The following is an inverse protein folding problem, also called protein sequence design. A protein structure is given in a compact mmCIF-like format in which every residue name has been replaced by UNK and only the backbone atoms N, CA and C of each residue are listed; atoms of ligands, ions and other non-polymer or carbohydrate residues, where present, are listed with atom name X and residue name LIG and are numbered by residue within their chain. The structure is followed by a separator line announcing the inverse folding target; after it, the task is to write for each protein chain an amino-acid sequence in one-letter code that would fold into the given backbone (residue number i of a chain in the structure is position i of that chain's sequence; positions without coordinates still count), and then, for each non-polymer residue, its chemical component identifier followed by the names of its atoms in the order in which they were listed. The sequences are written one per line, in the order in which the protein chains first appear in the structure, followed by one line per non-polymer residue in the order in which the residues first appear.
data_IF_765580199565
#
_entry.id   IF_765580199565
#
_cell.length_a   1.000
_cell.length_b   1.000
_cell.length_c   1.000
_cell.angle_alpha   90.00
_cell.angle_beta   90.00
_cell.angle_gamma   90.00
#
_symmetry.space_group_name_H-M   'P 1'
#
loop_
_entity.id
_entity.type
_entity.pdbx_description
1 polymer ?
#
# COMPACT_ATOMS: atom_id res chain seq x y z
N UNK A 1 18.46 -17.45 -28.02
CA UNK A 1 17.91 -17.58 -26.61
C UNK A 1 17.84 -16.27 -25.78
N UNK A 2 17.80 -14.98 -26.44
CA UNK A 2 18.87 -13.82 -26.06
C UNK A 2 16.70 -13.27 -25.85
N UNK A 3 16.18 -12.91 -26.47
CA UNK A 3 15.31 -11.98 -26.44
C UNK A 3 13.60 -12.35 -25.13
N UNK A 4 13.95 -13.59 -24.97
CA UNK A 4 12.70 -14.09 -24.03
C UNK A 4 12.89 -13.35 -22.38
N UNK A 5 14.27 -13.42 -21.91
CA UNK A 5 14.51 -13.49 -20.57
C UNK A 5 15.10 -11.72 -20.50
N UNK A 6 15.60 -11.16 -21.66
CA UNK A 6 15.68 -9.88 -21.30
C UNK A 6 14.28 -8.99 -21.86
N UNK A 7 13.06 -9.57 -22.37
CA UNK A 7 12.13 -9.07 -22.22
C UNK A 7 11.10 -9.08 -20.82
N UNK A 8 11.37 -10.40 -20.25
CA UNK A 8 11.08 -10.31 -18.73
C UNK A 8 11.95 -10.14 -17.69
N UNK A 9 12.80 -9.06 -17.94
CA UNK A 9 13.75 -8.85 -16.76
C UNK A 9 13.01 -7.13 -17.38
N UNK A 10 12.42 -6.62 -18.55
CA UNK A 10 12.56 -5.03 -18.93
C UNK A 10 11.13 -5.09 -18.05
N UNK A 11 10.21 -5.77 -18.47
CA UNK A 11 8.91 -5.23 -17.83
C UNK A 11 9.04 -5.83 -16.25
N UNK A 12 9.63 -6.48 -15.70
CA UNK A 12 9.79 -6.28 -14.10
C UNK A 12 10.26 -4.96 -13.85
N UNK A 13 11.27 -4.73 -14.20
CA UNK A 13 11.74 -3.35 -13.87
C UNK A 13 10.35 -2.08 -14.29
N UNK A 14 9.81 -2.31 -15.28
CA UNK A 14 9.06 -1.22 -15.55
C UNK A 14 7.80 -1.40 -14.28
N UNK A 15 7.41 -2.56 -13.89
CA UNK A 15 6.35 -2.92 -13.00
C UNK A 15 6.98 -2.19 -11.60
N UNK A 16 8.55 -2.64 -11.19
CA UNK A 16 8.69 -1.65 -10.53
C UNK A 16 8.74 -0.38 -10.34
N UNK A 17 9.36 0.26 -11.38
CA UNK A 17 9.02 1.43 -11.75
C UNK A 17 7.91 2.31 -11.38
N UNK A 18 6.29 1.45 -12.05
CA UNK A 18 5.13 2.11 -11.66
C UNK A 18 5.02 1.74 -10.26
N UNK A 19 5.13 0.62 -9.85
CA UNK A 19 4.90 0.47 -8.04
C UNK A 19 5.45 1.70 -7.23
N UNK A 20 6.75 1.83 -7.95
CA UNK A 20 7.55 3.22 -6.97
C UNK A 20 6.83 4.23 -7.29
N UNK A 21 6.68 4.46 -8.34
CA UNK A 21 5.95 6.22 -8.60
C UNK A 21 4.45 6.58 -8.41
N UNK A 22 3.59 5.16 -8.48
CA UNK A 22 2.40 5.36 -7.93
C UNK A 22 2.09 5.38 -5.99
N UNK A 23 3.33 4.81 -5.34
CA UNK A 23 3.49 4.72 -3.98
C UNK A 23 3.82 6.01 -3.59
N UNK A 24 5.06 6.59 -4.25
CA UNK A 24 5.43 8.06 -3.92
C UNK A 24 4.27 9.21 -4.14
N UNK A 25 3.31 9.25 -5.61
CA UNK A 25 2.48 9.64 -5.44
C UNK A 25 1.22 9.41 -4.91
N UNK A 26 0.69 8.34 -4.44
CA UNK A 26 -0.18 8.29 -2.90
C UNK A 26 0.21 8.50 -1.73
N UNK A 27 1.48 8.44 -1.21
CA UNK A 27 1.80 8.76 -0.16
C UNK A 27 1.72 10.34 0.44
N UNK A 28 2.55 10.78 -0.67
CA UNK A 28 2.46 12.31 -0.60
C UNK A 28 0.76 13.25 -1.01
N UNK A 29 0.04 12.49 -1.68
CA UNK A 29 -1.40 12.83 -1.64
C UNK A 29 -1.69 12.80 -0.25
N UNK A 30 -1.69 11.50 0.73
CA UNK A 30 -2.24 10.65 2.06
C UNK A 30 -1.57 12.33 3.04
N UNK A 31 0.14 12.48 2.80
CA UNK A 31 0.39 13.08 3.99
C UNK A 31 -0.31 15.18 4.23
N UNK A 32 -0.11 14.94 2.60
CA UNK A 32 -0.79 16.70 2.37
C UNK A 32 -2.19 16.86 2.98
N UNK A 33 -2.95 15.80 2.56
CA UNK A 33 -4.59 16.06 3.27
C UNK A 33 -4.63 15.85 4.09
N UNK A 34 -3.73 14.67 5.13
CA UNK A 34 -3.58 14.75 6.86
C UNK A 34 -2.97 15.97 6.79
N UNK A 35 -1.65 16.75 6.76
CA UNK A 35 -1.96 18.21 7.00
C UNK A 35 -3.00 19.34 7.14
N UNK A 36 -3.82 19.12 5.83
CA UNK A 36 -4.96 20.04 5.45
C UNK A 36 -5.76 19.24 6.68
N UNK A 37 -5.97 18.65 6.88
CA UNK A 37 -7.19 17.96 7.73
C UNK A 37 -6.63 18.30 9.61
N UNK A 38 -5.26 18.77 9.78
CA UNK A 38 -5.06 19.49 10.96
C UNK A 38 -5.50 20.64 11.26
N UNK A 39 -6.76 21.07 12.41
CA UNK A 39 -6.73 22.46 12.76
C UNK A 39 -5.86 22.90 13.75
N UNK A 40 -6.16 24.85 13.39
CA UNK A 40 -5.53 25.36 14.96
C UNK A 40 -5.83 24.48 16.09
N UNK A 41 -4.76 24.68 16.88
CA UNK A 41 -4.21 24.33 18.11
C UNK A 41 -3.23 24.19 18.85
N UNK A 42 -3.16 23.89 20.10
CA UNK A 42 -1.84 23.70 20.21
C UNK A 42 -0.92 22.60 20.11
N UNK A 43 -1.39 21.68 19.58
CA UNK A 43 -0.33 20.71 18.99
C UNK A 43 -0.58 20.23 17.46
N UNK A 44 -1.11 21.17 16.97
CA UNK A 44 -1.55 21.44 15.23
C UNK A 44 -0.09 21.26 14.87
N UNK A 45 1.03 22.21 15.21
CA UNK A 45 2.39 22.10 14.96
C UNK A 45 3.17 20.76 15.01
N UNK A 46 3.15 19.87 15.98
CA UNK A 46 3.45 18.46 15.96
C UNK A 46 2.76 17.82 15.03
N UNK A 47 1.59 17.49 14.98
CA UNK A 47 0.54 17.33 14.02
C UNK A 47 0.81 17.19 12.33
N UNK A 48 0.88 18.44 12.01
CA UNK A 48 2.12 19.18 10.89
C UNK A 48 3.11 17.99 10.36
N UNK A 49 4.21 17.74 11.65
CA UNK A 49 5.44 17.21 11.28
C UNK A 49 5.15 15.68 11.52
N UNK A 50 4.06 14.94 11.95
CA UNK A 50 3.10 13.95 12.25
C UNK A 50 2.96 13.57 10.63
N UNK A 51 2.21 14.66 9.93
CA UNK A 51 1.51 14.23 8.37
C UNK A 51 2.87 13.99 7.77
N UNK A 52 3.91 15.39 7.86
CA UNK A 52 4.89 15.40 6.69
C UNK A 52 5.22 14.15 6.86
N UNK A 53 5.92 13.52 7.91
CA UNK A 53 7.65 13.03 8.51
C UNK A 53 7.34 11.48 9.23
N UNK A 54 5.85 11.78 9.73
CA UNK A 54 5.68 10.20 10.24
C UNK A 54 5.89 9.23 9.64
N UNK A 55 6.16 8.23 10.40
CA UNK A 55 5.62 6.47 9.61
C UNK A 55 4.30 6.31 9.80
N UNK A 56 4.23 5.16 8.83
CA UNK A 56 2.55 4.75 8.63
C UNK A 56 2.10 4.45 9.54
N UNK A 57 2.50 4.03 10.70
CA UNK A 57 1.45 3.81 12.10
C UNK A 57 1.27 5.16 12.55
N UNK A 58 2.11 6.00 12.26
CA UNK A 58 1.53 7.14 13.15
C UNK A 58 1.04 8.23 12.06
N UNK A 59 1.05 7.99 10.83
CA UNK A 59 -0.02 8.38 10.21
C UNK A 59 -1.46 7.77 10.41
N UNK A 60 -1.53 6.49 10.29
CA UNK A 60 -2.86 6.01 11.01
C UNK A 60 -3.46 6.67 12.15
N UNK A 61 -2.64 6.14 13.05
CA UNK A 61 -3.18 6.92 14.25
C UNK A 61 -3.48 8.77 14.25
N UNK A 62 -2.98 9.67 13.63
CA UNK A 62 -3.19 10.66 13.53
C UNK A 62 -4.66 10.98 12.61
N UNK A 63 -5.01 10.05 11.77
CA UNK A 63 -6.07 10.21 10.81
C UNK A 63 -7.04 9.80 11.73
N UNK A 64 -6.69 8.67 12.57
CA UNK A 64 -7.81 8.40 13.80
C UNK A 64 -8.03 9.53 14.68
N UNK A 65 -7.15 10.01 15.13
CA UNK A 65 -7.43 11.58 15.95
C UNK A 65 -8.28 11.95 15.28
N UNK A 66 -8.08 12.48 14.04
CA UNK A 66 -8.55 13.74 13.42
C UNK A 66 -10.01 13.48 12.69
N UNK A 67 -10.54 12.26 12.47
CA UNK A 67 -11.49 11.85 11.69
C UNK A 67 -11.85 10.73 12.51
N UNK A 68 -11.84 9.93 13.14
CA UNK A 68 -12.23 9.05 14.17
C UNK A 68 -12.06 7.88 12.96
N UNK A 69 -11.05 8.01 11.75
CA UNK A 69 -11.45 6.12 11.40
C UNK A 69 -10.05 5.82 10.95
N UNK A 70 -9.42 4.72 11.54
CA UNK A 70 -7.69 4.54 11.60
C UNK A 70 -7.48 4.05 9.71
N UNK A 71 -6.10 4.11 9.29
CA UNK A 71 -6.65 3.33 7.84
C UNK A 71 -6.53 2.56 7.84
N UNK A 72 -6.54 1.85 8.67
CA UNK A 72 -6.82 0.22 8.74
C UNK A 72 -8.24 -0.17 8.48
N UNK A 73 -8.87 0.99 8.69
CA UNK A 73 -10.56 0.91 8.59
C UNK A 73 -11.30 0.49 6.89
N UNK A 74 -10.40 0.68 6.23
CA UNK A 74 -10.25 1.16 4.86
C UNK A 74 -10.35 -0.80 4.28
N UNK A 75 -11.30 -0.86 3.48
CA UNK A 75 -11.23 -2.17 2.77
C UNK A 75 -9.91 -2.51 1.93
N UNK A 76 -9.16 -1.17 1.49
CA UNK A 76 -7.97 -1.06 0.53
C UNK A 76 -6.94 -0.72 1.13
N UNK A 77 -6.91 -1.78 2.82
CA UNK A 77 -5.96 -1.32 3.20
C UNK A 77 -4.62 -2.30 2.69
N UNK A 78 -4.95 -3.07 3.14
CA UNK A 78 -3.77 -4.75 2.48
C UNK A 78 -3.36 -4.03 1.81
N UNK A 79 -3.76 -4.14 0.26
CA UNK A 79 -3.14 -3.49 -1.05
C UNK A 79 -2.21 -2.38 -0.92
N UNK A 80 -2.50 -1.23 -0.19
CA UNK A 80 -2.00 -0.45 0.10
C UNK A 80 -0.44 -0.39 0.75
N UNK A 81 -0.80 -1.08 1.99
CA UNK A 81 0.44 -1.31 2.87
C UNK A 81 1.13 -2.54 2.13
N UNK A 82 0.86 -3.59 0.87
CA UNK A 82 1.83 -3.94 0.24
C UNK A 82 2.31 -2.87 -0.29
N UNK A 83 1.49 -2.12 -1.53
CA UNK A 83 1.87 -1.22 -1.94
C UNK A 83 3.01 -0.32 -1.65
N UNK A 84 3.00 -0.47 -0.34
CA UNK A 84 3.99 0.92 0.66
C UNK A 84 5.59 -0.07 1.22
N UNK A 85 5.10 -1.71 1.40
CA UNK A 85 5.93 -2.34 1.11
C UNK A 85 7.06 -2.24 -0.39
N UNK A 86 6.05 -2.73 -1.05
CA UNK A 86 6.93 -2.85 -2.29
C UNK A 86 7.58 -1.46 -2.80
N UNK A 87 7.04 -0.20 -2.82
CA UNK A 87 7.57 0.82 -3.51
C UNK A 87 8.75 1.27 -2.31
N UNK A 88 8.63 0.99 -1.64
CA UNK A 88 9.96 1.21 -0.07
C UNK A 88 11.32 0.30 -0.48
N UNK A 89 10.76 -1.07 -1.26
CA UNK A 89 11.60 -2.30 -1.45
C UNK A 89 12.46 -1.75 -2.68
N UNK A 90 11.47 -1.05 -3.69
CA UNK A 90 12.25 -0.62 -5.29
C UNK A 90 12.97 0.27 -4.80
N UNK A 91 12.54 1.35 -4.09
CA UNK A 91 13.51 2.24 -3.56
C UNK A 91 14.41 2.33 -3.19
N UNK A 92 14.64 1.26 -2.29
CA UNK A 92 15.90 0.96 -1.37
C UNK A 92 17.00 -0.41 -1.35
N UNK A 93 16.11 -1.18 -2.51
CA UNK A 93 16.71 -2.18 -2.40
C UNK A 93 16.60 -3.25 -1.52
N UNK A 94 17.53 -4.45 -1.55
CA UNK A 94 18.29 -5.33 -0.47
C UNK A 94 18.11 -4.28 1.17
N UNK A 95 17.71 -5.01 2.33
CA UNK A 95 18.41 -4.86 3.50
C UNK A 95 16.84 -4.53 3.81
N UNK A 96 16.74 -3.39 4.96
CA UNK A 96 15.43 -3.35 5.95
C UNK A 96 13.89 -3.73 5.16
N UNK A 97 13.69 -2.63 3.89
CA UNK A 97 12.67 -2.75 3.18
C UNK A 97 12.47 -4.45 2.51
N UNK A 98 13.15 -4.88 2.03
CA UNK A 98 12.97 -6.21 1.21
C UNK A 98 12.98 -7.10 2.38
N UNK A 99 13.25 -7.03 3.47
CA UNK A 99 13.19 -8.23 4.39
C UNK A 99 11.33 -7.81 4.64
N UNK A 100 11.23 -6.61 5.16
CA UNK A 100 10.05 -6.31 5.77
C UNK A 100 8.78 -6.71 4.72
N UNK A 101 9.12 -6.66 3.53
CA UNK A 101 8.28 -7.20 2.11
C UNK A 101 8.11 -8.60 2.55
N UNK A 102 9.47 -9.39 2.43
CA UNK A 102 9.48 -10.85 2.34
C UNK A 102 8.80 -11.21 3.99
N UNK A 103 8.75 -11.10 5.19
CA UNK A 103 8.36 -11.03 6.10
C UNK A 103 6.77 -11.31 5.94
N UNK A 104 6.30 -10.33 5.32
CA UNK A 104 4.90 -9.68 5.63
C UNK A 104 4.00 -10.77 4.03
N UNK A 105 4.64 -10.66 2.80
CA UNK A 105 4.49 -11.36 1.71
C UNK A 105 5.15 -11.77 1.13
N UNK A 106 6.09 -13.31 1.95
CA UNK A 106 6.91 -14.35 0.98
C UNK A 106 6.31 -14.93 0.24
N UNK A 107 4.82 -14.87 -0.42
CA UNK A 107 4.86 -15.96 -1.97
C UNK A 107 4.97 -14.90 -2.91
N UNK A 108 5.69 -13.56 -2.60
CA UNK A 108 6.50 -13.05 -4.02
C UNK A 108 7.31 -13.49 -4.22
N UNK A 109 7.88 -14.34 -3.89
CA UNK A 109 9.35 -15.60 -3.68
C UNK A 109 9.30 -16.87 -3.81
N UNK A 110 8.29 -17.38 -5.32
CA UNK A 110 7.72 -18.63 -5.31
C UNK A 110 9.19 -19.69 -5.09
N UNK A 111 10.16 -19.05 -5.61
CA UNK A 111 11.15 -20.42 -6.18
C UNK A 111 12.31 -19.77 -4.23
N UNK A 112 12.55 -19.08 -3.38
CA UNK A 112 12.65 -19.52 -1.98
C UNK A 112 12.54 -20.52 -1.33
N UNK A 113 13.04 -21.09 -0.74
CA UNK A 113 12.79 -22.23 0.27
C UNK A 113 13.40 -22.21 1.41
N UNK A 114 12.81 -21.88 2.62
CA UNK A 114 13.06 -22.21 4.11
C UNK A 114 14.07 -23.64 4.39
N UNK A 115 13.92 -24.72 3.41
CA UNK A 115 14.16 -26.05 3.52
C UNK A 115 15.68 -26.20 4.33
N UNK A 116 16.54 -26.63 5.06
CA UNK A 116 17.79 -26.62 5.55
C UNK A 116 18.06 -27.10 4.42
N UNK A 117 19.63 -26.72 4.06
CA UNK A 117 20.60 -27.84 2.96
C UNK A 117 20.59 -29.04 3.04
N UNK A 118 20.20 -30.04 2.88
CA UNK A 118 20.62 -31.41 2.55
C UNK A 118 21.98 -31.32 2.27
N UNK A 119 22.78 -31.47 3.40
CA UNK A 119 24.10 -31.61 3.19
C UNK A 119 24.61 -33.52 3.37
N UNK A 120 25.83 -33.97 2.36
CA UNK A 120 26.06 -35.04 1.99
C UNK A 120 26.32 -35.30 3.51
N UNK A 121 26.37 -36.90 4.03
CA UNK A 121 26.02 -37.31 5.51
C UNK A 121 27.13 -36.84 6.23
N UNK A 122 27.45 -35.90 7.29
CA UNK A 122 28.67 -35.48 8.38
C UNK A 122 28.61 -34.55 9.13
N UNK A 123 27.78 -33.48 8.10
CA UNK A 123 27.91 -31.96 8.42
C UNK A 123 26.54 -31.67 9.15
N UNK A 124 27.22 -30.59 9.95
CA UNK A 124 25.83 -30.12 11.22
C UNK A 124 24.75 -29.23 9.75
N UNK A 125 23.70 -29.73 10.25
CA UNK A 125 22.39 -28.50 9.14
C UNK A 125 23.45 -26.90 9.38
N UNK A 126 23.01 -26.26 8.30
CA UNK A 126 23.64 -24.98 8.07
C UNK A 126 22.07 -24.46 8.78
N UNK A 127 22.45 -23.34 9.45
CA UNK A 127 20.99 -22.44 9.55
C UNK A 127 20.22 -22.20 8.44
N UNK A 128 18.96 -21.67 8.76
CA UNK A 128 18.53 -21.04 7.66
C UNK A 128 19.12 -20.36 6.88
N UNK A 129 18.83 -20.47 5.56
CA UNK A 129 19.10 -19.47 4.45
C UNK A 129 19.15 -18.04 4.66
N UNK A 130 19.65 -17.46 4.26
CA UNK A 130 19.42 -15.62 4.76
C UNK A 130 18.45 -15.26 3.38
N UNK A 131 17.28 -14.25 3.44
CA UNK A 131 16.46 -13.96 3.40
C UNK A 131 17.09 -13.47 1.75
N UNK A 132 15.74 -13.81 0.57
CA UNK A 132 16.60 -13.91 -0.95
C UNK A 132 16.55 -12.45 -1.12
N UNK A 133 17.15 -11.95 -2.17
CA UNK A 133 17.26 -10.96 -2.68
C UNK A 133 16.12 -10.17 -3.15
N UNK A 134 15.96 -9.37 -3.28
CA UNK A 134 14.56 -8.16 -4.04
C UNK A 134 14.71 -8.20 -5.40
N UNK A 135 15.47 -8.45 -5.84
CA UNK A 135 15.90 -9.23 -6.99
C UNK A 135 14.70 -10.26 -7.75
N UNK A 136 14.80 -11.18 -6.79
CA UNK A 136 14.18 -12.26 -7.10
C UNK A 136 12.33 -12.65 -6.91
N UNK A 137 12.17 -11.19 -5.85
CA UNK A 137 10.97 -11.30 -6.07
C UNK A 137 10.32 -11.23 -7.63
N UNK A 138 8.89 -11.24 -7.71
CA UNK A 138 8.14 -11.66 -8.65
C UNK A 138 6.85 -10.69 -8.17
N UNK A 139 6.58 -9.62 -9.27
CA UNK A 139 5.32 -8.69 -9.03
C UNK A 139 4.72 -9.02 -10.19
N UNK A 140 4.04 -9.40 -10.13
CA UNK A 140 3.27 -9.93 -11.37
C UNK A 140 2.07 -8.74 -11.60
N UNK A 141 1.81 -8.31 -13.04
CA UNK A 141 1.33 -7.15 -13.60
C UNK A 141 -0.03 -6.98 -12.63
N UNK A 142 -0.62 -8.23 -12.27
CA UNK A 142 -1.83 -8.26 -11.30
C UNK A 142 -1.79 -7.19 -9.98
N UNK A 143 -0.85 -7.56 -9.46
CA UNK A 143 -0.76 -6.26 -8.49
C UNK A 143 -0.53 -4.49 -9.00
N UNK A 144 -0.28 -4.47 -9.98
CA UNK A 144 0.19 -3.05 -10.65
C UNK A 144 -1.89 -2.59 -10.89
N UNK A 145 -2.64 -3.59 -11.41
CA UNK A 145 -3.89 -3.07 -10.99
C UNK A 145 -4.36 -3.04 -9.89
N UNK A 146 -4.11 -4.25 -9.07
CA UNK A 146 -4.92 -4.10 -7.35
C UNK A 146 -4.35 -2.54 -6.47
N UNK A 147 -3.08 -2.36 -6.90
CA UNK A 147 -2.54 -0.88 -6.47
C UNK A 147 -3.18 0.11 -6.94
N UNK A 148 -3.33 0.22 -8.28
CA UNK A 148 -3.64 1.68 -8.49
C UNK A 148 -5.73 1.31 -8.45
N UNK A 149 -6.36 0.14 -8.06
CA UNK A 149 -7.48 0.28 -8.11
C UNK A 149 -7.69 0.64 -6.43
N UNK A 150 -6.76 0.52 -5.60
CA UNK A 150 -6.71 0.20 -4.02
C UNK A 150 -6.57 2.08 -3.66
N UNK A 151 -5.78 2.86 -4.33
CA UNK A 151 -5.49 4.10 -4.39
C UNK A 151 -6.77 4.54 -4.70
N UNK A 152 -7.68 4.84 -5.82
CA UNK A 152 -9.05 5.11 -5.93
C UNK A 152 -9.46 4.56 -5.21
N UNK A 153 -9.60 3.85 -4.90
CA UNK A 153 -10.44 2.99 -4.12
C UNK A 153 -11.08 3.90 -2.44
N UNK A 154 -9.23 4.12 -2.14
CA UNK A 154 -9.19 5.01 -0.79
C UNK A 154 -9.65 6.11 -0.80
N UNK A 155 -9.07 7.05 -2.31
CA UNK A 155 -9.56 8.19 -2.35
C UNK A 155 -11.52 8.66 -2.38
N UNK A 156 -12.15 7.58 -3.40
CA UNK A 156 -13.13 7.33 -3.10
C UNK A 156 -14.09 7.47 -1.74
N UNK A 157 -13.49 6.38 -0.77
CA UNK A 157 -14.15 6.08 0.44
C UNK A 157 -13.64 7.60 1.15
N UNK A 158 -12.83 7.77 1.36
CA UNK A 158 -12.97 9.41 1.70
C UNK A 158 -13.44 10.60 1.32
N UNK A 159 -13.52 10.53 -0.31
CA UNK A 159 -15.06 11.60 -0.63
C UNK A 159 -16.61 10.69 0.40
N UNK A 160 -16.74 9.24 -0.01
CA UNK A 160 -17.89 8.98 0.68
C UNK A 160 -18.06 9.84 2.18
N UNK A 161 -16.64 9.22 2.94
CA UNK A 161 -16.71 10.02 4.37
C UNK A 161 -17.33 11.14 4.66
N UNK A 162 -16.63 12.02 3.56
CA UNK A 162 -16.57 13.08 3.61
C UNK A 162 -18.56 13.61 3.33
N UNK A 163 -18.85 13.10 1.89
CA UNK A 163 -20.28 13.57 2.06
C UNK A 163 -21.32 13.48 2.89
N UNK A 164 -21.10 12.33 3.67
CA UNK A 164 -22.10 11.39 4.72
C UNK A 164 -21.49 12.34 6.07
N UNK A 165 -20.68 13.30 6.49
CA UNK A 165 -20.73 14.25 7.04
C UNK A 165 -21.20 15.93 7.42
N UNK A 166 -21.73 16.10 6.18
CA UNK A 166 -22.17 16.84 5.78
C UNK A 166 -24.08 16.48 5.96
N UNK A 167 -24.48 17.90 6.66
CA UNK A 167 -25.70 17.86 6.15
C UNK A 167 -26.42 18.28 5.45
N UNK A 168 -27.27 17.32 4.74
CA UNK A 168 -27.81 17.63 3.15
C UNK A 168 -28.69 18.82 3.14
N UNK A 169 -28.68 19.75 2.67
CA UNK A 169 -29.62 20.63 2.64
C UNK A 169 -31.24 19.31 1.70
N UNK A 170 -32.05 19.59 2.16
CA UNK A 170 -33.07 18.87 1.44
C UNK A 170 -33.18 19.02 -0.31
N UNK A 171 -32.52 19.76 -0.73
CA UNK A 171 -32.45 19.63 -2.23
C UNK A 171 -30.87 20.00 -3.23
N UNK A 172 -30.60 19.04 -2.57
CA UNK A 172 -29.19 18.58 -3.35
C UNK A 172 -28.85 17.18 -3.76
N UNK A 173 -29.63 17.29 -5.12
CA UNK A 173 -29.63 16.01 -5.75
C UNK A 173 -28.73 15.71 -6.21
N UNK A 174 -27.79 16.32 -6.85
CA UNK A 174 -26.08 16.10 -6.68
C UNK A 174 -25.56 15.44 -6.40
N UNK A 175 -25.47 15.77 -4.93
CA UNK A 175 -24.87 15.21 -3.80
C UNK A 175 -25.65 14.03 -3.35
N UNK A 176 -26.53 13.55 -3.59
CA UNK A 176 -27.33 12.91 -3.12
C UNK A 176 -26.91 11.39 -4.33
N UNK A 177 -26.92 12.15 -5.60
CA UNK A 177 -26.57 11.17 -6.77
C UNK A 177 -25.07 10.52 -6.49
N UNK A 178 -24.14 11.64 -6.45
CA UNK A 178 -22.52 11.21 -6.05
C UNK A 178 -22.44 10.46 -5.00
N UNK A 179 -23.26 10.96 -3.71
CA UNK A 179 -23.00 9.97 -2.70
C UNK A 179 -23.35 8.59 -2.88
N UNK A 180 -24.72 7.85 -3.63
CA UNK A 180 -25.41 7.08 -4.12
C UNK A 180 -24.11 5.87 -4.96
N UNK A 181 -23.28 6.76 -6.05
CA UNK A 181 -22.30 6.50 -7.16
C UNK A 181 -21.27 6.05 -6.26
N UNK A 182 -20.45 6.64 -5.22
CA UNK A 182 -19.46 6.49 -4.99
C UNK A 182 -19.48 5.05 -3.58
N UNK A 183 -20.92 4.80 -2.66
CA UNK A 183 -21.67 3.76 -2.29
C UNK A 183 -21.68 2.59 -3.45
N UNK A 184 -22.19 2.90 -4.38
CA UNK A 184 -22.26 1.71 -5.31
C UNK A 184 -20.84 0.97 -5.86
N UNK A 185 -19.87 1.79 -6.14
CA UNK A 185 -18.19 1.55 -6.03
C UNK A 185 -17.67 0.82 -5.30
N UNK A 186 -18.27 1.55 -3.65
CA UNK A 186 -17.27 0.69 -2.48
C UNK A 186 -18.09 -0.53 -2.70
N UNK A 187 -19.32 -0.83 -2.33
CA UNK A 187 -20.02 -2.28 -2.53
C UNK A 187 -19.77 -3.12 -3.81
N UNK A 188 -19.16 -3.04 -4.96
CA UNK A 188 -18.45 -3.42 -6.23
C UNK A 188 -17.03 -3.73 -5.71
N UNK A 189 -16.20 -2.98 -4.90
CA UNK A 189 -15.05 -3.29 -4.55
C UNK A 189 -15.09 -4.56 -3.44
N UNK A 190 -15.66 -4.15 -2.70
CA UNK A 190 -16.20 -5.21 -1.05
C UNK A 190 -16.03 -6.65 -1.38
N UNK A 191 -17.40 -6.79 -2.54
CA UNK A 191 -17.59 -7.98 -3.09
C UNK A 191 -16.63 -8.43 -3.90
N UNK A 192 -15.72 -7.95 -4.70
CA UNK A 192 -14.31 -8.58 -5.35
C UNK A 192 -13.49 -9.16 -4.28
N UNK A 193 -13.30 -8.78 -2.80
CA UNK A 193 -12.27 -9.12 -1.84
C UNK A 193 -12.97 -9.86 -1.05
N UNK A 194 -13.81 -10.74 -1.62
CA UNK A 194 -14.82 -11.80 -0.88
C UNK A 194 -14.31 -13.40 -1.97
#
# INVERSE_FOLDING_TARGET
MFAKAESEALLRVTIQAFCLSIQSLWERQLRNWLSECVGPGPSSGQQRRTAQHGPMDKLSSLLSEMRGIPLRAFSTWDDLMLLHLVGNACRHGDGKSANDLFRANPELWPNWSSAPLTMPAGDPPMGPPSPPLFEQAVLPRELLDRFAEAIVGFWEDVAYIRLNSIEPSKQDDLLWAEMNHLRGRRQARIARSR
#
